data_IF_841643979028
#
_entry.id   IF_841643979028
#
_cell.length_a   1.000
_cell.length_b   1.000
_cell.length_c   1.000
_cell.angle_alpha   90.00
_cell.angle_beta   90.00
_cell.angle_gamma   90.00
#
_symmetry.space_group_name_H-M   'P 1'
#
loop_
_entity.id
_entity.type
_entity.pdbx_description
1 polymer ?
#
# COMPACT_ATOMS: atom_id res chain seq x y z
N UNK A 1 13.77 -16.71 -8.87
CA UNK A 1 12.70 -17.50 -7.70
C UNK A 1 11.87 -18.28 -8.43
N UNK A 2 11.07 -19.55 -8.22
CA UNK A 2 10.52 -20.57 -8.88
C UNK A 2 9.15 -20.75 -7.62
N UNK A 3 8.50 -20.83 -8.47
CA UNK A 3 6.75 -20.78 -8.03
C UNK A 3 6.01 -22.08 -8.87
N UNK A 4 4.99 -22.86 -8.64
CA UNK A 4 3.91 -23.31 -9.22
C UNK A 4 3.17 -22.78 -9.41
N UNK A 5 2.63 -22.18 -10.70
CA UNK A 5 1.69 -21.61 -11.38
C UNK A 5 0.13 -22.06 -11.03
N UNK A 6 0.39 -23.46 -11.03
CA UNK A 6 -0.82 -24.33 -10.59
C UNK A 6 -1.31 -24.49 -9.40
N UNK A 7 -0.57 -24.06 -8.56
CA UNK A 7 -0.85 -24.15 -7.15
C UNK A 7 -2.13 -23.36 -6.32
N UNK A 8 -2.74 -24.09 -5.90
CA UNK A 8 -4.78 -23.41 -5.66
C UNK A 8 -3.81 -22.37 -4.20
N UNK A 9 -2.66 -22.78 -3.79
CA UNK A 9 -2.98 -21.54 -2.32
C UNK A 9 -1.19 -21.40 -2.70
N UNK A 10 -0.68 -20.34 -1.97
CA UNK A 10 0.29 -19.06 -1.96
C UNK A 10 0.98 -18.75 -0.62
N UNK A 11 2.09 -19.15 0.07
CA UNK A 11 2.46 -18.83 0.86
C UNK A 11 2.77 -17.25 0.56
N UNK A 12 2.62 -16.82 1.76
CA UNK A 12 2.59 -15.17 1.46
C UNK A 12 3.64 -14.44 2.46
N UNK A 13 4.01 -15.33 3.48
CA UNK A 13 5.18 -15.35 4.18
C UNK A 13 5.35 -16.18 5.92
N UNK A 14 5.89 -16.53 6.34
CA UNK A 14 6.24 -17.50 7.25
C UNK A 14 7.19 -17.18 8.19
N UNK A 15 7.21 -17.41 9.19
CA UNK A 15 8.06 -17.19 10.51
C UNK A 15 8.84 -18.65 10.80
N UNK A 16 9.94 -18.81 11.27
CA UNK A 16 10.53 -19.13 11.96
C UNK A 16 10.21 -19.60 13.08
N UNK A 17 10.32 -20.69 13.97
CA UNK A 17 9.96 -20.80 15.43
C UNK A 17 11.06 -20.36 16.05
N UNK A 18 10.47 -19.89 17.32
CA UNK A 18 11.55 -19.15 18.18
C UNK A 18 11.43 -20.26 19.91
N UNK A 19 11.88 -20.00 20.58
CA UNK A 19 11.47 -20.35 21.72
C UNK A 19 10.42 -20.31 22.36
N UNK A 20 10.03 -19.58 22.48
CA UNK A 20 8.79 -19.22 23.06
C UNK A 20 7.34 -19.44 22.16
N UNK A 21 7.81 -19.55 21.01
CA UNK A 21 6.65 -20.46 19.84
C UNK A 21 7.51 -21.25 19.50
N UNK A 22 7.27 -22.95 19.51
CA UNK A 22 8.16 -23.90 18.36
C UNK A 22 7.18 -24.26 17.61
N UNK A 23 6.82 -23.59 16.89
CA UNK A 23 5.90 -24.02 15.76
C UNK A 23 6.13 -23.15 14.51
N UNK A 24 6.14 -23.10 13.05
CA UNK A 24 6.50 -22.34 12.02
C UNK A 24 5.00 -21.90 11.73
N UNK A 25 5.04 -20.51 12.12
CA UNK A 25 3.46 -19.78 11.46
C UNK A 25 3.70 -19.65 10.37
N UNK A 26 2.61 -20.15 9.35
CA UNK A 26 2.42 -19.98 7.94
C UNK A 26 1.27 -18.97 7.55
N UNK A 27 1.33 -17.89 6.97
CA UNK A 27 0.29 -17.10 6.17
C UNK A 27 -0.18 -17.10 5.03
N UNK A 28 -0.65 -18.36 4.31
CA UNK A 28 -1.88 -18.95 3.56
C UNK A 28 -2.17 -18.10 2.92
N UNK A 29 -2.84 -17.85 1.50
CA UNK A 29 -3.54 -17.49 0.95
C UNK A 29 -4.04 -18.56 -0.13
N UNK A 30 -5.67 -18.80 0.10
CA UNK A 30 -5.95 -19.83 -1.16
C UNK A 30 -7.05 -18.94 -2.26
N UNK A 31 -6.26 -19.08 -3.89
CA UNK A 31 -6.35 -18.52 -5.19
C UNK A 31 -7.46 -19.30 -5.40
N UNK A 32 -8.27 -20.12 -4.82
CA UNK A 32 -9.63 -21.09 -5.72
C UNK A 32 -10.57 -20.64 -5.63
N UNK A 33 -11.88 -20.53 -5.87
CA UNK A 33 -12.65 -20.79 -5.77
C UNK A 33 -13.48 -21.65 -4.90
N UNK A 34 -12.85 -22.54 -3.84
CA UNK A 34 -13.28 -23.30 -3.79
C UNK A 34 -12.39 -23.44 -1.92
N UNK A 35 -13.13 -23.75 -1.26
CA UNK A 35 -13.04 -24.14 0.48
C UNK A 35 -11.79 -24.75 0.68
N UNK A 36 -10.32 -24.45 1.14
CA UNK A 36 -9.57 -25.39 1.50
C UNK A 36 -9.66 -26.20 2.78
N UNK A 37 -9.82 -27.60 2.81
CA UNK A 37 -10.07 -28.32 4.00
C UNK A 37 -8.71 -29.00 4.62
N UNK A 38 -7.84 -29.23 3.59
CA UNK A 38 -6.37 -30.18 4.32
C UNK A 38 -5.36 -29.70 3.25
N UNK A 39 -3.99 -29.71 3.65
CA UNK A 39 -2.97 -29.25 2.95
C UNK A 39 -1.82 -30.28 3.66
N UNK A 40 -1.23 -30.77 1.95
CA UNK A 40 -0.14 -31.68 2.52
C UNK A 40 1.01 -30.83 1.76
N UNK A 41 2.39 -30.60 2.79
CA UNK A 41 3.31 -30.18 2.41
C UNK A 41 4.47 -30.84 3.11
N UNK A 42 5.76 -30.59 2.57
CA UNK A 42 7.25 -30.86 2.73
C UNK A 42 7.77 -29.67 3.31
N UNK A 43 8.18 -29.42 4.61
CA UNK A 43 9.20 -28.65 5.35
C UNK A 43 10.79 -29.29 5.37
N UNK A 44 11.53 -28.27 4.81
CA UNK A 44 13.07 -28.63 4.81
C UNK A 44 13.98 -27.49 5.61
N UNK A 45 14.00 -28.30 6.45
CA UNK A 45 15.36 -27.22 7.36
C UNK A 45 16.36 -27.16 7.03
N UNK A 46 17.26 -26.11 7.04
CA UNK A 46 18.91 -25.88 6.67
C UNK A 46 19.55 -25.24 8.08
N UNK A 47 20.33 -25.53 8.04
CA UNK A 47 21.49 -24.85 8.69
C UNK A 47 22.29 -23.74 8.18
N UNK A 48 23.13 -22.77 8.90
CA UNK A 48 23.82 -21.68 7.98
C UNK A 48 24.72 -21.99 7.23
N UNK A 49 25.28 -23.04 6.96
CA UNK A 49 26.56 -23.13 6.18
C UNK A 49 25.78 -24.37 5.08
N UNK A 50 23.88 -24.15 5.27
CA UNK A 50 23.37 -25.12 4.08
C UNK A 50 23.06 -26.75 4.25
N UNK A 51 24.12 -27.25 5.15
CA UNK A 51 23.52 -28.30 5.68
C UNK A 51 21.75 -28.61 6.11
N UNK A 52 21.48 -29.67 5.19
CA UNK A 52 20.18 -30.00 5.74
C UNK A 52 19.81 -30.71 6.93
N UNK A 53 19.44 -30.12 8.08
CA UNK A 53 18.73 -30.75 9.00
C UNK A 53 17.63 -31.94 9.07
N UNK A 54 16.35 -31.40 8.56
CA UNK A 54 15.52 -32.21 8.22
C UNK A 54 14.66 -31.98 7.00
N UNK A 55 14.38 -33.29 6.59
CA UNK A 55 13.21 -33.27 5.53
C UNK A 55 11.44 -33.92 6.38
N UNK A 56 10.46 -32.48 6.82
CA UNK A 56 9.19 -33.48 7.67
C UNK A 56 8.41 -33.41 6.48
N UNK A 57 7.04 -34.42 6.09
CA UNK A 57 6.02 -33.95 5.43
C UNK A 57 4.84 -34.53 6.10
N UNK A 58 3.96 -33.03 6.61
CA UNK A 58 2.83 -32.95 7.09
C UNK A 58 1.93 -32.59 6.38
N UNK A 59 0.57 -33.35 6.90
CA UNK A 59 -1.03 -33.08 6.53
C UNK A 59 -1.21 -32.18 7.61
N UNK A 60 -2.26 -31.49 7.31
CA UNK A 60 -2.70 -30.19 8.29
C UNK A 60 -4.03 -30.34 7.73
N UNK A 61 -4.94 -30.87 8.91
CA UNK A 61 -6.51 -30.56 8.42
C UNK A 61 -6.90 -29.36 8.85
N UNK A 62 -8.26 -29.23 8.88
CA UNK A 62 -9.14 -28.57 9.00
C UNK A 62 -8.34 -27.35 8.90
N UNK A 63 -8.20 -26.82 8.14
CA UNK A 63 -7.69 -25.35 7.52
C UNK A 63 -8.72 -24.38 7.95
N UNK A 64 -9.50 -24.51 7.46
CA UNK A 64 -10.71 -23.28 7.44
C UNK A 64 -10.50 -22.16 6.45
N UNK A 65 -9.51 -22.38 5.26
CA UNK A 65 -9.08 -21.62 3.87
C UNK A 65 -9.84 -21.35 3.28
N UNK A 66 -10.98 -20.62 3.53
CA UNK A 66 -11.98 -20.32 2.62
C UNK A 66 -11.66 -19.77 1.17
N UNK A 67 -12.67 -19.71 0.31
CA UNK A 67 -12.29 -19.29 -1.16
C UNK A 67 -11.51 -17.62 -1.22
N UNK A 68 -10.39 -17.67 -2.04
CA UNK A 68 -10.14 -16.22 -1.94
C UNK A 68 -9.66 -15.33 -0.95
N UNK A 69 -9.15 -16.54 -0.11
CA UNK A 69 -8.60 -15.75 1.35
C UNK A 69 -7.47 -16.14 1.88
N UNK A 70 -6.83 -15.05 2.55
CA UNK A 70 -6.18 -15.55 3.61
C UNK A 70 -6.13 -16.27 4.99
N UNK A 71 -5.37 -16.96 4.75
CA UNK A 71 -5.85 -18.37 6.07
C UNK A 71 -4.28 -18.36 7.05
N UNK A 72 -4.03 -18.99 8.23
CA UNK A 72 -2.75 -18.66 8.99
C UNK A 72 -3.43 -20.53 9.61
N UNK A 73 -1.99 -21.01 9.16
CA UNK A 73 -1.63 -22.29 10.45
C UNK A 73 -0.01 -22.01 11.06
N UNK A 74 -0.30 -22.72 12.29
CA UNK A 74 0.79 -23.24 12.56
C UNK A 74 1.42 -24.69 12.94
N UNK A 75 2.53 -25.07 12.96
CA UNK A 75 2.86 -26.37 12.47
C UNK A 75 3.95 -26.44 13.06
N UNK A 76 4.32 -28.01 13.66
CA UNK A 76 5.25 -28.16 14.48
C UNK A 76 6.25 -29.12 13.82
N UNK A 77 7.68 -28.22 13.38
CA UNK A 77 8.23 -29.13 12.19
C UNK A 77 9.74 -29.15 13.13
N UNK A 78 10.07 -30.79 12.69
CA UNK A 78 11.22 -31.22 13.33
C UNK A 78 12.43 -30.23 13.01
N UNK A 79 13.56 -30.12 13.78
CA UNK A 79 14.52 -29.20 13.48
C UNK A 79 14.40 -27.70 13.21
N UNK A 80 13.29 -27.06 13.06
CA UNK A 80 12.96 -26.02 13.02
C UNK A 80 13.56 -24.73 14.08
N UNK A 81 13.73 -24.94 15.45
CA UNK A 81 14.48 -24.07 16.10
C UNK A 81 16.14 -24.23 15.69
N UNK A 82 16.68 -25.04 15.23
CA UNK A 82 17.77 -24.95 14.98
C UNK A 82 17.91 -24.70 13.15
N UNK A 83 17.09 -24.46 12.79
CA UNK A 83 16.87 -23.95 11.31
C UNK A 83 17.31 -22.18 10.87
N UNK A 84 18.72 -21.97 9.93
CA UNK A 84 18.66 -21.08 9.60
C UNK A 84 17.99 -20.71 8.68
N UNK A 85 17.26 -21.96 8.05
CA UNK A 85 16.21 -21.55 6.46
C UNK A 85 15.61 -22.43 6.26
N UNK A 86 14.45 -22.45 5.73
CA UNK A 86 13.35 -23.46 5.83
C UNK A 86 12.67 -22.83 4.07
N UNK A 87 12.83 -24.34 3.43
CA UNK A 87 12.31 -24.54 1.91
C UNK A 87 10.55 -25.10 2.84
N UNK A 88 9.70 -24.34 1.91
CA UNK A 88 8.26 -24.58 2.27
C UNK A 88 7.72 -25.44 0.87
N UNK A 89 7.23 -26.66 0.37
CA UNK A 89 6.29 -27.35 -0.47
C UNK A 89 5.36 -27.52 -0.22
N UNK A 90 4.24 -27.19 -0.88
CA UNK A 90 3.00 -27.80 -1.51
C UNK A 90 3.12 -28.95 -2.06
N UNK A 91 1.89 -30.72 -1.70
CA UNK A 91 2.40 -31.24 -2.38
C UNK A 91 1.06 -31.75 -2.93
N UNK A 92 0.43 -31.62 -1.87
CA UNK A 92 -1.21 -31.78 -2.17
C UNK A 92 -2.17 -30.67 -1.68
N UNK A 93 -3.54 -30.32 -2.00
CA UNK A 93 -4.26 -29.75 -1.71
C UNK A 93 -5.86 -30.34 -1.86
N UNK A 94 -6.43 -30.46 -0.43
CA UNK A 94 -7.75 -30.91 -0.42
C UNK A 94 -8.82 -30.05 -0.24
N UNK A 95 -10.04 -29.85 -1.63
CA UNK A 95 -11.10 -28.89 -1.09
C UNK A 95 -12.38 -29.76 -0.47
N UNK A 96 -13.27 -28.59 -0.34
CA UNK A 96 -13.92 -29.46 0.47
C UNK A 96 -15.71 -30.33 -0.39
N UNK A 97 -15.46 -30.35 -1.57
CA UNK A 97 -15.91 -30.56 -2.91
C UNK A 97 -15.26 -31.78 -3.06
N UNK A 98 -14.53 -32.41 -2.17
CA UNK A 98 -13.69 -34.16 -1.89
C UNK A 98 -12.40 -33.94 -3.04
N UNK A 99 -12.43 -32.96 -4.31
CA UNK A 99 -11.20 -32.84 -4.64
C UNK A 99 -10.26 -32.45 -4.51
N UNK A 100 -9.02 -33.12 -5.25
CA UNK A 100 -7.92 -32.93 -4.86
C UNK A 100 -6.74 -31.94 -6.31
N UNK A 101 -6.30 -31.43 -5.38
CA UNK A 101 -4.75 -30.86 -6.44
C UNK A 101 -3.68 -31.43 -5.84
N UNK A 102 -2.56 -32.05 -6.84
CA UNK A 102 -1.82 -32.47 -7.11
C UNK A 102 -0.55 -31.78 -7.76
N UNK A 103 0.65 -31.40 -6.89
CA UNK A 103 1.63 -30.33 -7.62
C UNK A 103 2.24 -31.51 -8.61
N UNK A 104 2.43 -31.15 -9.60
CA UNK A 104 3.06 -31.59 -11.30
C UNK A 104 4.66 -31.11 -10.61
N UNK A 105 5.16 -31.62 -12.09
CA UNK A 105 6.40 -31.63 -12.35
C UNK A 105 6.51 -30.34 -13.21
N UNK A 106 5.95 -29.91 -13.71
CA UNK A 106 5.84 -29.56 -15.20
C UNK A 106 5.42 -27.99 -14.96
N UNK A 107 4.95 -27.78 -14.28
CA UNK A 107 4.19 -26.31 -13.75
C UNK A 107 5.05 -25.42 -12.98
N UNK A 108 6.66 -25.09 -12.86
CA UNK A 108 7.39 -24.66 -12.63
C UNK A 108 7.77 -23.17 -13.21
N UNK A 109 7.43 -22.02 -13.34
CA UNK A 109 7.86 -20.71 -13.77
C UNK A 109 9.04 -20.58 -12.50
N UNK A 110 10.36 -19.88 -13.87
CA UNK A 110 11.30 -19.04 -12.74
C UNK A 110 10.70 -17.66 -13.33
N UNK A 111 10.85 -16.52 -12.25
CA UNK A 111 10.19 -14.98 -12.11
C UNK A 111 11.34 -14.32 -11.17
N UNK A 112 11.29 -13.10 -11.30
CA UNK A 112 12.19 -12.01 -10.49
C UNK A 112 10.99 -11.35 -9.80
N UNK A 113 11.26 -11.31 -8.39
CA UNK A 113 10.45 -10.35 -7.43
C UNK A 113 10.63 -8.99 -8.19
N UNK A 114 9.26 -8.09 -7.87
CA UNK A 114 9.31 -6.91 -8.44
C UNK A 114 8.83 -6.22 -7.00
N UNK A 115 9.27 -6.62 -6.02
CA UNK A 115 9.21 -6.12 -4.40
C UNK A 115 9.96 -4.66 -4.26
N UNK A 116 9.43 -3.27 -4.11
CA UNK A 116 9.84 -2.01 -3.88
C UNK A 116 10.61 -2.28 -2.63
N UNK A 117 11.57 -2.15 -1.78
CA UNK A 117 12.03 -1.80 -0.74
C UNK A 117 11.09 -1.00 0.19
N UNK A 118 11.40 -0.99 1.54
CA UNK A 118 10.62 -0.38 2.57
C UNK A 118 10.91 1.29 1.97
N UNK A 119 9.87 1.95 2.15
CA UNK A 119 9.98 3.56 2.17
C UNK A 119 8.76 4.54 1.10
N UNK A 120 9.22 5.27 0.83
CA UNK A 120 8.62 6.54 -0.11
C UNK A 120 7.89 5.94 -1.54
N UNK A 121 8.79 4.82 -1.98
CA UNK A 121 8.50 4.81 -3.11
C UNK A 121 7.34 3.95 -3.14
N UNK A 122 7.13 3.09 -1.74
CA UNK A 122 6.71 1.61 -1.86
C UNK A 122 4.92 2.62 -1.23
N UNK A 123 5.73 3.92 -0.32
CA UNK A 123 4.15 4.07 0.67
C UNK A 123 3.15 4.81 -0.10
N UNK A 124 3.75 5.85 -1.25
CA UNK A 124 3.15 6.33 -2.67
C UNK A 124 2.78 5.64 -3.67
N UNK A 125 3.07 4.59 -3.75
CA UNK A 125 2.37 3.29 -4.58
C UNK A 125 0.91 2.67 -3.94
N UNK A 126 1.12 2.33 -2.41
CA UNK A 126 0.25 1.76 -1.75
C UNK A 126 -1.12 3.10 -1.78
N UNK A 127 -0.66 3.99 -1.57
CA UNK A 127 -1.71 5.13 -1.74
C UNK A 127 -2.29 5.43 -3.04
N UNK A 128 -1.82 4.96 -3.86
CA UNK A 128 -2.84 5.23 -5.08
C UNK A 128 -3.26 3.93 -5.61
N UNK A 129 -2.76 2.56 -5.45
CA UNK A 129 -2.90 1.54 -6.11
C UNK A 129 -3.96 0.66 -5.19
N UNK A 130 -3.26 0.68 -3.75
CA UNK A 130 -4.02 -0.21 -2.87
C UNK A 130 -3.20 -1.09 -1.55
N UNK A 131 -3.11 -1.37 -0.30
CA UNK A 131 -2.28 -1.56 0.59
C UNK A 131 -1.74 -3.02 0.09
N UNK A 132 -2.22 -3.39 -0.84
CA UNK A 132 -2.06 -4.94 -0.99
C UNK A 132 -0.49 -4.74 -2.11
N UNK A 133 -0.53 -3.36 -2.24
CA UNK A 133 0.87 -3.32 -3.30
C UNK A 133 1.91 -3.52 -2.89
N UNK A 134 3.18 -4.33 -3.60
CA UNK A 134 3.96 -4.57 -3.40
C UNK A 134 5.39 -3.73 -4.43
N UNK A 135 4.80 -3.86 -5.60
CA UNK A 135 5.88 -3.18 -7.14
C UNK A 135 4.99 -2.91 -7.88
N UNK A 136 6.02 -2.41 -9.28
CA UNK A 136 5.48 -2.26 -10.44
C UNK A 136 5.09 -3.30 -11.12
N UNK A 137 4.55 -3.38 -11.85
CA UNK A 137 4.13 -4.54 -12.84
C UNK A 137 5.27 -4.71 -13.32
N UNK A 138 5.54 -6.23 -14.07
CA UNK A 138 6.59 -6.71 -14.42
C UNK A 138 6.27 -7.69 -15.81
N UNK A 139 6.62 -7.39 -17.33
CA UNK A 139 6.11 -8.62 -17.92
C UNK A 139 7.57 -9.31 -17.73
N UNK A 140 7.91 -10.58 -17.58
CA UNK A 140 9.09 -11.62 -17.63
C UNK A 140 8.94 -12.48 -18.50
N UNK A 141 7.87 -12.41 -19.63
CA UNK A 141 7.49 -13.55 -21.00
C UNK A 141 6.87 -14.60 -20.34
N UNK A 142 7.37 -15.82 -19.82
CA UNK A 142 6.49 -16.69 -19.60
C UNK A 142 5.27 -15.99 -18.27
N UNK A 143 5.68 -15.43 -17.65
CA UNK A 143 4.85 -14.81 -16.68
C UNK A 143 5.20 -13.40 -16.27
N UNK A 144 3.84 -12.58 -15.49
CA UNK A 144 3.72 -11.91 -15.49
C UNK A 144 3.26 -11.44 -14.03
N UNK A 145 4.52 -10.46 -13.39
CA UNK A 145 4.41 -10.32 -12.10
C UNK A 145 3.24 -8.98 -12.04
N UNK A 146 2.03 -9.08 -11.06
CA UNK A 146 1.54 -7.94 -10.97
C UNK A 146 1.99 -7.15 -9.71
N UNK A 147 1.46 -6.10 -9.87
CA UNK A 147 1.65 -4.96 -8.44
C UNK A 147 1.48 -5.53 -6.69
N UNK A 148 0.43 -6.50 -6.95
CA UNK A 148 0.70 -7.36 -5.31
C UNK A 148 1.97 -8.37 -5.17
N UNK A 149 2.29 -8.41 -6.42
CA UNK A 149 3.68 -9.19 -5.74
C UNK A 149 3.52 -10.80 -6.61
N UNK A 150 2.28 -11.15 -7.29
CA UNK A 150 1.44 -12.39 -7.78
C UNK A 150 2.18 -12.52 -8.76
N UNK A 151 3.54 -13.28 -9.19
CA UNK A 151 3.36 -14.05 -10.45
C UNK A 151 2.43 -14.67 -11.34
N UNK A 152 1.82 -14.56 -12.32
CA UNK A 152 0.56 -15.58 -13.08
C UNK A 152 1.30 -15.70 -14.21
N UNK A 153 0.51 -16.93 -14.98
CA UNK A 153 1.06 -17.44 -16.61
C UNK A 153 0.93 -16.04 -17.21
N UNK A 154 1.86 -16.00 -18.42
CA UNK A 154 2.03 -15.06 -19.76
C UNK A 154 0.22 -14.52 -20.28
N UNK A 155 -0.56 -15.46 -20.01
CA UNK A 155 -2.04 -15.86 -21.34
C UNK A 155 -2.68 -15.27 -19.64
N UNK A 156 -2.92 -15.35 -18.63
CA UNK A 156 -3.65 -14.80 -17.80
C UNK A 156 -4.12 -13.61 -17.80
N UNK A 157 -5.26 -13.02 -17.42
CA UNK A 157 -5.97 -11.83 -18.21
C UNK A 157 -5.83 -11.23 -16.77
N UNK A 158 -6.40 -11.96 -15.61
CA UNK A 158 -6.39 -11.45 -14.33
C UNK A 158 -5.22 -11.53 -13.60
N UNK A 159 -4.93 -11.12 -12.40
CA UNK A 159 -4.47 -11.27 -11.43
C UNK A 159 -5.08 -12.68 -10.05
N UNK A 160 -4.49 -13.74 -10.37
CA UNK A 160 -5.09 -14.85 -9.48
C UNK A 160 -5.26 -14.63 -8.24
N UNK A 161 -4.64 -13.48 -7.36
CA UNK A 161 -4.45 -12.98 -5.81
C UNK A 161 -5.51 -11.97 -5.70
N UNK A 162 -5.32 -10.76 -6.36
CA UNK A 162 -5.97 -9.41 -6.32
C UNK A 162 -6.99 -9.69 -7.62
N UNK A 163 -7.23 -10.84 -8.60
CA UNK A 163 -8.25 -9.96 -9.23
C UNK A 163 -8.47 -9.15 -10.71
N UNK A 164 -7.20 -7.96 -9.74
CA UNK A 164 -6.80 -7.07 -11.14
C UNK A 164 -6.85 -7.43 -12.57
N UNK A 165 -7.67 -6.87 -13.31
CA UNK A 165 -6.76 -7.01 -14.80
C UNK A 165 -5.68 -6.89 -15.12
N UNK A 166 -5.04 -7.44 -16.15
CA UNK A 166 -4.00 -7.63 -16.37
C UNK A 166 -3.18 -6.05 -16.90
N UNK A 167 -4.70 -5.84 -18.14
CA UNK A 167 -3.99 -4.52 -19.24
C UNK A 167 -4.60 -3.63 -18.41
N UNK A 168 -4.90 -3.46 -17.40
CA UNK A 168 -5.46 -1.94 -16.87
C UNK A 168 -4.03 -1.69 -15.76
N UNK A 169 -3.74 -3.07 -14.68
CA UNK A 169 -2.49 -2.56 -13.88
C UNK A 169 -1.33 -2.69 -14.97
N UNK A 170 -1.11 -3.23 -16.11
CA UNK A 170 0.34 -2.72 -16.82
C UNK A 170 -0.05 -1.13 -17.29
N UNK A 171 -1.43 -0.59 -17.95
CA UNK A 171 -1.42 0.62 -18.17
C UNK A 171 -2.00 2.03 -17.14
N UNK A 172 -2.42 1.12 -15.78
CA UNK A 172 -2.49 2.76 -15.16
C UNK A 172 -1.28 2.26 -13.95
N UNK A 173 -1.17 1.38 -13.60
CA UNK A 173 -0.17 0.95 -12.69
C UNK A 173 1.33 0.67 -12.91
N UNK A 174 2.07 0.91 -13.66
CA UNK A 174 3.19 1.16 -14.04
C UNK A 174 4.02 1.98 -13.73
N UNK A 175 5.11 1.99 -13.46
CA UNK A 175 6.06 3.60 -13.07
C UNK A 175 5.69 4.63 -13.40
N UNK A 176 5.97 5.10 -14.85
CA UNK A 176 5.48 6.01 -15.82
C UNK A 176 3.85 7.01 -15.42
N UNK A 177 3.12 5.88 -15.01
CA UNK A 177 1.62 6.37 -14.75
C UNK A 177 1.13 6.92 -13.21
N UNK A 178 1.91 5.89 -12.69
CA UNK A 178 2.10 6.38 -11.21
C UNK A 178 2.97 7.44 -11.16
N UNK A 179 4.02 8.13 -11.76
CA UNK A 179 4.74 9.00 -11.50
C UNK A 179 4.05 10.17 -11.87
N UNK A 180 3.54 10.38 -13.36
CA UNK A 180 2.73 11.23 -14.02
C UNK A 180 1.20 11.58 -12.29
N UNK A 181 0.35 10.58 -11.86
CA UNK A 181 -0.18 11.08 -10.76
C UNK A 181 -0.06 11.66 -9.86
N UNK A 182 1.19 10.97 -9.54
CA UNK A 182 2.27 12.18 -8.11
C UNK A 182 2.51 13.66 -8.46
N UNK A 183 3.28 13.95 -9.83
CA UNK A 183 3.59 15.10 -10.61
C UNK A 183 2.36 15.97 -10.88
N UNK A 184 0.84 15.42 -10.68
CA UNK A 184 -0.29 15.92 -11.30
C UNK A 184 -0.73 16.67 -9.51
N UNK A 185 -0.68 15.81 -8.63
CA UNK A 185 -1.04 15.76 -7.33
C UNK A 185 -0.23 16.91 -6.74
N UNK A 186 0.99 16.90 -6.98
CA UNK A 186 1.92 17.78 -6.22
C UNK A 186 1.61 19.03 -6.93
N UNK A 187 1.35 19.23 -8.33
CA UNK A 187 1.21 20.68 -9.04
C UNK A 187 -0.08 20.86 -8.58
N UNK A 188 -1.14 20.27 -8.31
CA UNK A 188 -2.46 20.49 -7.80
C UNK A 188 -2.34 21.49 -6.38
N UNK A 189 -1.76 20.60 -5.84
CA UNK A 189 -1.37 21.30 -4.10
C UNK A 189 -0.87 22.30 -4.35
N UNK A 190 -0.14 22.78 -4.83
CA UNK A 190 1.54 24.06 -5.38
C UNK A 190 0.39 25.05 -5.45
N UNK A 191 -0.97 24.77 -6.80
CA UNK A 191 -1.65 25.95 -7.43
C UNK A 191 -2.54 26.10 -6.54
N UNK A 192 -2.98 25.22 -5.35
CA UNK A 192 -4.09 25.77 -4.28
C UNK A 192 -3.26 26.57 -3.39
N UNK A 193 -2.27 25.85 -2.56
CA UNK A 193 -1.50 27.22 -1.96
C UNK A 193 -1.00 28.64 -2.77
N UNK A 194 -0.58 28.75 -3.71
CA UNK A 194 -0.65 29.68 -4.28
C UNK A 194 -1.47 30.73 -4.13
N UNK A 195 -2.44 29.95 -4.86
CA UNK A 195 -4.20 30.38 -4.69
C UNK A 195 -4.86 31.52 -3.49
N UNK A 196 -4.26 30.41 -2.58
CA UNK A 196 -4.41 30.94 -1.14
C UNK A 196 -3.83 31.88 -0.50
N UNK A 197 -2.65 32.15 -0.96
CA UNK A 197 -1.31 32.94 -0.95
C UNK A 197 -1.88 34.04 -1.05
N UNK A 198 -2.34 34.07 -2.75
CA UNK A 198 -2.61 35.33 -3.16
C UNK A 198 -4.33 35.79 -2.64
N UNK A 199 -5.37 35.20 -2.07
CA UNK A 199 -6.16 35.33 -1.41
C UNK A 199 -6.22 36.27 -0.08
N UNK A 200 -5.56 35.37 0.55
CA UNK A 200 -4.63 36.38 2.08
C UNK A 200 -4.11 37.46 2.23
N UNK A 201 -3.25 37.56 0.73
CA UNK A 201 -2.26 38.59 0.22
C UNK A 201 -3.56 40.52 -0.14
N UNK A 202 -4.88 39.76 -0.82
CA UNK A 202 -6.18 40.51 -0.93
C UNK A 202 -6.66 40.82 0.23
N UNK A 203 -7.01 40.09 0.98
CA UNK A 203 -7.62 40.06 2.27
C UNK A 203 -6.74 41.26 3.37
N UNK A 204 -5.70 41.03 3.43
CA UNK A 204 -4.70 41.66 4.03
C UNK A 204 -4.62 43.15 3.59
N UNK A 205 -4.33 43.42 2.12
CA UNK A 205 -4.62 44.98 1.69
C UNK A 205 -5.76 45.72 1.84
N UNK A 206 -6.90 45.14 1.58
CA UNK A 206 -8.18 45.52 1.74
C UNK A 206 -8.66 46.23 3.85
N UNK A 207 -7.88 45.11 4.30
CA UNK A 207 -8.03 45.42 5.57
C UNK A 207 -6.93 46.62 6.60
N UNK A 208 -6.06 46.74 5.49
CA UNK A 208 -4.68 48.00 5.92
C UNK A 208 -5.65 49.41 4.47
N UNK A 209 -6.63 48.83 3.59
CA UNK A 209 -7.07 49.87 3.41
C UNK A 209 -8.16 51.09 3.96
N UNK A 210 -8.93 49.71 4.72
CA UNK A 210 -10.05 50.11 5.08
C UNK A 210 -9.77 50.75 6.90
N UNK A 211 -8.29 50.76 7.46
CA UNK A 211 -7.62 51.28 8.42
C UNK A 211 -7.19 52.45 8.01
N UNK A 212 -6.91 52.48 6.85
CA UNK A 212 -6.53 53.68 6.62
C UNK A 212 -7.17 55.00 6.16
N UNK A 213 -8.81 54.81 5.97
CA UNK A 213 -9.55 55.19 5.79
C UNK A 213 -10.68 55.58 6.62
N UNK A 214 -10.12 55.10 8.00
CA UNK A 214 -10.65 54.92 9.47
C UNK A 214 -10.10 56.07 10.07
N UNK A 215 -8.46 55.91 9.55
CA UNK A 215 -7.58 56.95 10.89
C UNK A 215 -7.77 58.26 9.84
N UNK A 216 -8.12 58.62 7.96
CA UNK A 216 -8.12 59.61 7.17
C UNK A 216 -9.65 60.39 7.79
N UNK A 217 -10.79 59.18 8.47
CA UNK A 217 -11.88 59.89 8.91
C UNK A 217 -12.10 60.62 9.80
N UNK A 218 -11.58 59.84 10.81
CA UNK A 218 -11.15 60.37 12.07
C UNK A 218 -10.62 61.93 12.42
N UNK A 219 -9.30 61.85 11.59
CA UNK A 219 -8.98 63.38 11.33
C UNK A 219 -8.97 64.27 10.84
N UNK A 220 -10.03 63.98 9.93
CA UNK A 220 -11.38 64.81 9.01
C UNK A 220 -12.06 65.45 10.59
N UNK A 221 -12.85 64.42 11.21
CA UNK A 221 -13.76 64.49 11.87
C UNK A 221 -13.07 65.50 13.34
N UNK A 222 -11.96 65.22 13.69
CA UNK A 222 -10.72 65.97 14.83
C UNK A 222 -11.32 67.37 14.07
N UNK A 223 -10.51 67.88 12.82
CA UNK A 223 -10.14 69.33 11.95
C UNK A 223 -11.69 69.88 12.32
N UNK A 224 -12.62 69.36 11.58
CA UNK A 224 -14.12 69.99 11.75
C UNK A 224 -13.98 70.06 12.57
N UNK A 225 -14.11 69.39 13.58
CA UNK A 225 -14.45 69.46 15.46
C UNK A 225 -14.08 70.80 15.93
N UNK A 226 -12.65 70.75 15.81
CA UNK A 226 -11.82 71.81 16.14
C UNK A 226 -12.54 73.32 15.20
N UNK A 227 -12.51 73.38 14.08
CA UNK A 227 -12.74 74.14 13.32
C UNK A 227 -14.19 75.15 13.82
N UNK A 228 -15.17 74.55 14.29
CA UNK A 228 -16.46 74.22 14.54
C UNK A 228 -16.15 75.30 15.98
N UNK A 229 -15.29 74.45 16.98
CA UNK A 229 -15.26 75.07 18.30
C UNK A 229 -14.35 76.48 17.96
N UNK A 230 -13.60 76.38 17.60
CA UNK A 230 -12.81 77.88 17.14
C UNK A 230 -13.60 78.93 16.47
N UNK A 231 -14.59 78.39 15.98
CA UNK A 231 -15.44 79.24 14.94
C UNK A 231 -16.76 79.99 16.35
N UNK A 232 -17.13 78.73 16.85
CA UNK A 232 -18.18 79.55 17.74
C UNK A 232 -17.80 80.12 19.23
N UNK A 233 -16.40 80.07 19.38
CA UNK A 233 -15.45 80.98 20.51
C UNK A 233 -14.80 82.16 20.01
N UNK A 234 -14.65 82.72 18.88
CA UNK A 234 -14.42 83.79 17.97
C UNK A 234 -16.08 84.44 17.96
N UNK A 235 -16.68 83.97 17.49
CA UNK A 235 -18.26 84.38 17.48
C UNK A 235 -18.77 85.12 19.04
N UNK A 236 -18.58 83.95 19.89
CA UNK A 236 -19.00 84.50 21.55
C UNK A 236 -17.92 85.91 21.61
N UNK A 237 -16.57 85.88 21.38
CA UNK A 237 -15.64 87.15 21.60
C UNK A 237 -16.70 88.39 20.86
N UNK A 238 -16.86 88.31 20.02
CA UNK A 238 -17.73 89.84 19.18
C UNK A 238 -18.86 89.68 19.77
N UNK A 239 -19.70 89.10 20.46
CA UNK A 239 -20.87 89.52 21.17
C UNK A 239 -21.06 89.75 22.32
N UNK A 240 -20.12 89.70 23.01
CA UNK A 240 -19.58 90.57 24.31
C UNK A 240 -18.65 91.71 24.30
#
# INVERSE_FOLDING_TARGET
MRIDLSCPVELWHFRLPAPDKPTVSLHMFNLSDKTVVSMQAAFICYREDGERLSRQVERVNDLGGAKRSAFELDVLVEGGLDAARMDFVIEKVWFIDGTVWRRGREELADYRDNALPAGRQLDTLRHIVGPDARGYPSDQGAVWVCVCGRPNPAAAGECARCLRDKREVFTRNNKAAIETIIFQRESALEDKARQAREEAGRMQREREQKELQRKRRRRRAIITGVTVVFLGASAWAVYF
#
